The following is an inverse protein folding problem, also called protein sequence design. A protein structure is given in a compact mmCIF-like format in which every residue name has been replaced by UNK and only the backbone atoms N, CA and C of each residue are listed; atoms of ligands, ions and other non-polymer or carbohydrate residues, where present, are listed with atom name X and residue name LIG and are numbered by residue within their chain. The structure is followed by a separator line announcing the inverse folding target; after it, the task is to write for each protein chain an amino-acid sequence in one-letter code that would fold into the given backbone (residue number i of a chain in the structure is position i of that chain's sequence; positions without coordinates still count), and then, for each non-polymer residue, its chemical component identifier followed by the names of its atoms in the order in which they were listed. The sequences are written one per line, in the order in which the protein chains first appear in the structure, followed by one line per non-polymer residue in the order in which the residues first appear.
data_IF_104109041130
#
_entry.id   IF_104109041130
#
_cell.length_a   1.000
_cell.length_b   1.000
_cell.length_c   1.000
_cell.angle_alpha   90.00
_cell.angle_beta   90.00
_cell.angle_gamma   90.00
#
_symmetry.space_group_name_H-M   'P 1'
#
loop_
_entity.id
_entity.type
_entity.pdbx_description
1 polymer ?
#
# COMPACT_ATOMS: atom_id res chain seq x y z
N UNK A 1 8.24 -10.90 -5.05
CA UNK A 1 6.47 -10.60 -4.25
C UNK A 1 6.47 -11.83 -4.18
N UNK A 2 5.72 -11.97 -3.06
CA UNK A 2 4.98 -12.76 -2.43
C UNK A 2 3.37 -12.73 -2.87
N UNK A 3 2.74 -14.16 -3.15
CA UNK A 3 1.23 -14.17 -3.73
C UNK A 3 0.80 -14.41 -3.18
N UNK A 4 -1.07 -14.63 -2.85
CA UNK A 4 -2.07 -15.36 -2.73
C UNK A 4 -2.89 -16.02 -3.66
N UNK A 5 -3.40 -17.32 -3.06
CA UNK A 5 -4.04 -18.24 -4.25
C UNK A 5 -5.40 -17.36 -4.28
N UNK A 6 -6.37 -16.76 -5.20
CA UNK A 6 -7.43 -16.49 -5.40
C UNK A 6 -8.19 -16.98 -6.60
N UNK A 7 -9.10 -17.61 -6.29
CA UNK A 7 -9.60 -18.43 -7.53
C UNK A 7 -9.39 -19.26 -8.35
N UNK A 8 -8.22 -20.10 -7.80
CA UNK A 8 -7.63 -21.35 -7.91
C UNK A 8 -6.37 -20.55 -8.95
N UNK A 9 -6.00 -19.06 -8.96
CA UNK A 9 -4.37 -18.42 -9.50
C UNK A 9 -3.91 -17.81 -8.46
N UNK A 10 -2.76 -17.78 -8.72
CA UNK A 10 -2.02 -17.13 -8.13
C UNK A 10 -1.53 -15.53 -7.96
N UNK A 11 -2.34 -15.09 -7.21
CA UNK A 11 -1.82 -13.43 -7.20
C UNK A 11 -0.87 -12.69 -6.64
N UNK A 12 -0.72 -11.48 -7.03
CA UNK A 12 0.80 -10.91 -6.46
C UNK A 12 -0.45 -10.31 -5.02
N UNK A 13 0.72 -9.88 -3.59
CA UNK A 13 -0.49 -9.37 -2.14
C UNK A 13 -0.51 -8.26 -2.51
N UNK A 14 0.46 -7.51 -3.65
CA UNK A 14 0.57 -6.08 -3.88
C UNK A 14 0.70 -5.58 -5.26
N UNK A 15 -0.49 -4.90 -5.77
CA UNK A 15 -1.21 -4.28 -7.09
C UNK A 15 -0.60 -3.42 -7.35
N UNK A 16 -1.16 -2.48 -7.99
CA UNK A 16 -1.53 -0.91 -8.89
C UNK A 16 -2.25 -0.65 -8.93
N UNK A 17 -2.91 0.96 -7.95
CA UNK A 17 -4.33 1.50 -8.10
C UNK A 17 -3.76 2.68 -9.41
N UNK A 18 -4.86 2.88 -10.60
CA UNK A 18 -4.60 3.92 -11.42
C UNK A 18 -5.54 4.92 -11.35
N UNK A 19 -6.33 5.10 -9.72
CA UNK A 19 -6.82 6.29 -9.55
C UNK A 19 -6.24 7.78 -9.82
N UNK A 20 -6.88 8.05 -11.06
CA UNK A 20 -6.41 9.39 -11.92
C UNK A 20 -5.43 9.54 -12.89
N UNK A 21 -5.22 8.06 -13.18
CA UNK A 21 -4.12 7.81 -14.25
C UNK A 21 -4.97 8.11 -15.50
N UNK A 22 -4.29 8.87 -16.49
CA UNK A 22 -5.04 8.93 -18.13
C UNK A 22 -5.93 10.65 -18.28
N UNK A 23 -6.58 11.22 -16.57
CA UNK A 23 -6.76 12.27 -16.73
C UNK A 23 -5.98 13.70 -17.29
N UNK A 24 -4.76 13.56 -17.31
CA UNK A 24 -4.32 14.72 -17.44
C UNK A 24 -2.97 14.01 -18.34
N UNK A 25 -2.87 14.50 -19.75
CA UNK A 25 -2.45 14.55 -21.11
C UNK A 25 -0.69 14.83 -20.80
N UNK A 26 -0.22 15.47 -19.88
CA UNK A 26 1.14 16.16 -19.83
C UNK A 26 1.73 14.83 -18.88
N UNK A 27 0.82 14.19 -17.95
CA UNK A 27 1.03 12.55 -17.15
C UNK A 27 1.12 11.54 -17.82
N UNK A 28 0.35 11.41 -18.94
CA UNK A 28 0.52 10.34 -19.95
C UNK A 28 1.52 8.91 -19.94
N UNK A 29 2.35 9.91 -20.68
CA UNK A 29 3.84 9.21 -20.59
C UNK A 29 4.63 8.80 -18.92
N UNK A 30 4.66 9.77 -17.97
CA UNK A 30 5.33 8.92 -16.55
C UNK A 30 4.26 7.95 -16.24
N UNK A 31 2.90 7.73 -16.15
CA UNK A 31 1.51 6.88 -16.03
C UNK A 31 2.35 5.54 -16.87
N UNK A 32 2.07 5.69 -17.84
CA UNK A 32 2.48 4.69 -18.79
C UNK A 32 3.80 3.83 -18.09
N UNK A 33 4.71 4.38 -17.82
CA UNK A 33 5.87 4.27 -17.42
C UNK A 33 6.34 3.53 -16.00
N UNK A 34 5.26 4.11 -15.16
CA UNK A 34 5.19 3.98 -13.86
C UNK A 34 4.50 2.15 -13.67
N UNK A 35 3.49 2.48 -14.79
CA UNK A 35 2.19 1.10 -14.87
C UNK A 35 3.63 -0.17 -15.31
N UNK A 36 3.89 0.30 -16.37
CA UNK A 36 5.28 -0.93 -17.20
C UNK A 36 6.40 -1.29 -15.60
N UNK A 37 6.78 -0.23 -14.97
CA UNK A 37 7.55 -0.54 -14.07
C UNK A 37 7.03 -1.31 -12.84
N UNK A 38 5.71 -0.90 -12.94
CA UNK A 38 5.19 -1.87 -11.76
C UNK A 38 5.41 -3.36 -12.08
N UNK A 39 4.52 -3.56 -13.30
CA UNK A 39 4.76 -4.82 -13.92
C UNK A 39 5.89 -5.66 -13.90
N UNK A 40 7.16 -5.33 -13.92
CA UNK A 40 8.62 -5.61 -14.34
C UNK A 40 9.02 -5.92 -12.64
N UNK A 41 8.35 -5.10 -11.76
CA UNK A 41 8.52 -5.21 -10.25
C UNK A 41 7.62 -6.35 -10.16
N UNK A 42 6.89 -7.44 -10.56
CA UNK A 42 5.95 -7.90 -10.63
C UNK A 42 4.70 -7.41 -9.78
N UNK A 43 4.31 -6.11 -9.49
CA UNK A 43 2.47 -5.55 -9.40
C UNK A 43 1.80 -6.14 -10.89
N UNK A 44 1.17 -7.48 -10.72
CA UNK A 44 0.54 -7.85 -12.32
C UNK A 44 -1.26 -7.50 -11.46
N UNK A 45 -1.22 -7.37 -10.60
CA UNK A 45 -2.70 -6.92 -10.22
C UNK A 45 -3.38 -5.32 -10.49
N UNK A 46 -3.82 -5.06 -11.21
CA UNK A 46 -4.27 -3.80 -11.12
C UNK A 46 -5.85 -3.28 -10.98
N UNK A 47 -5.71 -2.52 -9.94
CA UNK A 47 -6.82 -1.90 -9.91
C UNK A 47 -7.43 -0.35 -10.44
N UNK A 48 -8.39 -0.66 -11.19
CA UNK A 48 -9.37 0.62 -11.91
C UNK A 48 -10.22 1.25 -11.81
N UNK A 49 -9.80 1.10 -10.08
CA UNK A 49 -10.83 2.27 -9.50
C UNK A 49 -11.12 3.43 -9.35
N UNK A 50 -11.54 4.65 -9.76
CA UNK A 50 -12.43 5.75 -9.67
C UNK A 50 -12.16 6.88 -8.83
N UNK A 51 -11.65 6.27 -7.84
CA UNK A 51 -11.94 7.50 -6.25
C UNK A 51 -11.66 6.57 -5.39
N UNK A 52 -10.18 7.13 -4.51
CA UNK A 52 -9.92 6.76 -3.33
C UNK A 52 -9.49 7.49 -2.05
N UNK A 53 -9.41 7.14 -1.42
CA UNK A 53 -9.14 8.33 0.35
C UNK A 53 -7.97 8.98 0.01
N UNK A 54 -7.47 10.34 0.47
CA UNK A 54 -5.88 10.98 0.85
C UNK A 54 -5.73 10.51 1.73
N UNK A 55 -4.88 9.27 1.82
CA UNK A 55 -4.25 8.52 3.26
C UNK A 55 -2.60 9.83 3.75
N UNK A 56 -2.91 10.69 3.47
CA UNK A 56 -1.97 11.84 3.93
C UNK A 56 -2.22 11.77 5.25
N UNK A 57 -2.54 12.03 5.99
CA UNK A 57 -2.97 12.25 7.41
C UNK A 57 -2.28 11.02 8.61
N UNK A 58 -2.61 9.74 7.39
CA UNK A 58 -1.40 8.63 8.22
C UNK A 58 0.07 8.31 7.79
N UNK A 59 0.36 9.29 7.02
CA UNK A 59 1.75 9.28 7.07
C UNK A 59 2.76 10.39 7.50
N UNK A 60 1.73 10.93 7.76
CA UNK A 60 2.42 12.30 9.03
C UNK A 60 2.45 12.07 10.27
N UNK A 61 2.02 10.54 10.72
CA UNK A 61 2.16 10.28 12.04
C UNK A 61 2.89 9.74 12.84
N UNK A 62 3.45 10.51 13.69
CA UNK A 62 4.72 10.37 14.34
C UNK A 62 5.21 9.04 15.23
N UNK A 63 4.19 8.10 15.55
CA UNK A 63 4.92 6.85 15.55
C UNK A 63 4.90 5.86 14.40
N UNK A 64 4.01 5.94 13.37
CA UNK A 64 4.68 5.72 11.87
C UNK A 64 6.16 6.00 11.43
N UNK A 65 6.05 7.51 11.71
CA UNK A 65 7.69 7.79 11.60
C UNK A 65 8.36 6.66 12.27
N UNK A 66 8.10 6.67 13.56
CA UNK A 66 9.24 6.51 14.50
C UNK A 66 9.94 4.76 13.67
N UNK A 67 8.47 4.13 13.59
CA UNK A 67 8.54 2.68 13.33
C UNK A 67 9.44 2.79 11.89
N UNK A 68 9.47 3.59 11.17
CA UNK A 68 9.92 3.64 9.66
C UNK A 68 11.15 3.89 9.83
N UNK A 69 11.65 4.55 10.93
CA UNK A 69 13.41 4.84 11.25
C UNK A 69 13.48 3.76 11.46
N UNK A 70 13.10 2.76 12.29
CA UNK A 70 13.23 1.96 13.17
C UNK A 70 13.62 0.44 12.15
N UNK A 71 12.97 0.43 11.08
CA UNK A 71 13.28 -0.51 9.79
C UNK A 71 13.98 0.29 8.54
N UNK A 72 14.29 1.39 8.96
CA UNK A 72 14.76 1.63 7.35
C UNK A 72 14.25 1.82 6.17
N UNK A 73 12.81 2.40 6.36
CA UNK A 73 11.52 2.18 5.59
C UNK A 73 11.21 4.04 6.01
N UNK A 74 9.63 3.85 4.89
CA UNK A 74 8.92 4.93 4.90
C UNK A 74 7.68 4.62 5.19
N UNK A 75 6.98 5.62 6.07
CA UNK A 75 5.46 5.70 6.96
C UNK A 75 4.76 4.98 6.41
N UNK A 76 4.60 4.78 4.84
CA UNK A 76 4.20 4.15 3.60
C UNK A 76 4.05 3.07 3.35
N UNK A 77 5.16 2.49 3.47
CA UNK A 77 5.78 0.52 3.86
C UNK A 77 5.65 0.61 4.85
N UNK A 78 5.61 1.14 5.83
CA UNK A 78 4.83 0.55 7.18
C UNK A 78 3.62 0.55 7.25
N UNK A 79 2.82 1.12 6.49
CA UNK A 79 1.20 1.10 6.83
C UNK A 79 1.09 -0.39 5.66
N UNK A 80 1.69 -0.38 4.84
CA UNK A 80 1.60 -1.36 3.23
C UNK A 80 2.15 -2.74 4.25
N UNK A 81 2.72 -2.53 4.85
CA UNK A 81 3.72 -4.07 5.69
C UNK A 81 2.53 -4.60 6.80
N UNK A 82 1.66 -3.60 7.58
CA UNK A 82 1.09 -3.63 8.66
C UNK A 82 -0.38 -4.17 7.91
N UNK A 83 -1.00 -3.66 6.87
CA UNK A 83 -2.34 -4.24 5.83
C UNK A 83 -1.38 -6.09 5.40
N UNK A 84 -0.30 -6.07 5.20
CA UNK A 84 -0.11 -7.08 4.25
C UNK A 84 0.03 -8.61 5.30
N UNK A 85 0.20 -8.02 6.61
CA UNK A 85 0.22 -9.04 7.35
C UNK A 85 -0.68 -10.10 8.05
N UNK A 86 -1.96 -9.41 7.43
CA UNK A 86 -3.01 -10.56 7.39
C UNK A 86 -2.82 -11.36 6.16
N UNK A 87 -3.26 -12.64 6.52
CA UNK A 87 -2.65 -13.35 4.62
C UNK A 87 -3.83 -13.11 3.99
N UNK A 88 -5.11 -13.04 3.94
CA UNK A 88 -6.24 -12.61 3.19
C UNK A 88 -6.15 -11.59 2.27
N UNK A 89 -5.38 -10.59 2.84
CA UNK A 89 -5.01 -9.14 2.20
C UNK A 89 -4.02 -9.22 1.08
N UNK A 90 -4.91 -8.53 -0.12
CA UNK A 90 -3.94 -7.96 -1.07
C UNK A 90 -4.05 -5.93 -0.88
N UNK A 91 -2.88 -5.35 -1.19
CA UNK A 91 -2.69 -4.25 -1.04
C UNK A 91 -2.31 -3.41 -2.31
N UNK A 92 -3.45 -2.55 -2.74
CA UNK A 92 -3.71 -2.14 -4.37
C UNK A 92 -3.08 -0.34 -3.98
N UNK A 93 -1.86 -0.05 -3.43
CA UNK A 93 -1.02 1.39 -3.74
C UNK A 93 -0.93 1.90 -5.02
N UNK A 94 -1.67 3.84 -5.00
CA UNK A 94 -1.26 4.36 -6.50
C UNK A 94 0.37 4.88 -6.16
N UNK A 95 0.65 4.89 -7.15
CA UNK A 95 2.57 5.70 -7.32
C UNK A 95 2.21 6.11 -9.00
N UNK A 96 2.74 7.18 -9.22
CA UNK A 96 3.52 7.65 -10.28
C UNK A 96 5.53 8.00 -10.16
N UNK A 97 5.74 8.33 -9.24
CA UNK A 97 6.69 7.89 -8.82
C UNK A 97 7.62 6.52 -9.09
N UNK A 98 8.42 6.47 -9.75
CA UNK A 98 9.54 5.29 -9.54
C UNK A 98 9.56 4.71 -8.20
N UNK A 99 10.39 5.69 -7.89
CA UNK A 99 10.78 5.63 -6.44
C UNK A 99 9.78 4.85 -5.40
N UNK A 100 8.54 5.69 -5.66
CA UNK A 100 7.37 5.49 -4.36
C UNK A 100 6.60 3.99 -5.23
N UNK A 101 6.88 3.38 -6.62
CA UNK A 101 6.81 2.14 -7.46
C UNK A 101 7.60 0.60 -6.39
N UNK A 102 8.89 1.47 -6.82
CA UNK A 102 10.04 0.43 -5.94
C UNK A 102 9.88 0.16 -3.93
N UNK A 103 8.87 1.41 -3.36
CA UNK A 103 8.99 1.30 -1.89
C UNK A 103 7.55 0.25 -1.71
N UNK A 104 6.80 0.79 -2.47
CA UNK A 104 5.29 0.00 -2.51
C UNK A 104 5.78 -1.70 -2.59
N UNK A 105 6.30 -1.68 -3.60
CA UNK A 105 7.00 -3.63 -4.13
C UNK A 105 7.79 -4.40 -2.49
N UNK A 106 8.80 -3.33 -2.15
CA UNK A 106 9.73 -3.77 -1.08
C UNK A 106 8.39 -4.02 0.49
N UNK A 107 7.19 -3.06 0.53
CA UNK A 107 6.54 -3.03 1.74
C UNK A 107 6.49 -4.52 2.30
N UNK A 108 6.08 -5.43 1.52
CA UNK A 108 6.09 -6.69 1.78
C UNK A 108 7.22 -7.54 2.02
N UNK A 109 8.41 -6.95 1.81
CA UNK A 109 9.50 -7.54 2.49
C UNK A 109 9.51 -7.07 4.11
N UNK A 110 9.08 -6.28 4.34
CA UNK A 110 9.23 -5.85 6.16
C UNK A 110 8.10 -6.44 6.88
N UNK A 111 9.05 -6.96 8.39
CA UNK A 111 8.35 -7.87 9.31
C UNK A 111 8.24 -7.15 10.16
N UNK A 112 7.05 -6.59 11.02
CA UNK A 112 6.52 -5.60 12.20
C UNK A 112 6.72 -7.03 12.87
N UNK A 113 7.51 -6.54 14.19
CA UNK A 113 7.42 -6.95 15.72
C UNK A 113 6.49 -6.72 16.55
N UNK A 114 6.37 -7.32 17.53
CA UNK A 114 5.55 -7.36 18.77
C UNK A 114 5.38 -5.87 19.36
N UNK A 115 6.25 -5.39 19.66
CA UNK A 115 6.46 -4.08 19.71
C UNK A 115 5.67 -3.11 18.81
N UNK A 116 6.37 -2.62 17.86
CA UNK A 116 5.83 -2.37 16.46
C UNK A 116 4.10 -2.21 16.19
N UNK A 117 3.70 -3.59 16.40
CA UNK A 117 2.29 -3.55 16.18
C UNK A 117 1.57 -2.92 17.76
N UNK A 118 2.08 -2.92 18.98
CA UNK A 118 1.51 -2.33 20.05
C UNK A 118 1.55 -1.03 19.48
N UNK A 119 2.67 -0.41 19.43
CA UNK A 119 2.89 0.58 19.16
C UNK A 119 1.67 1.46 17.79
N UNK A 120 1.53 0.54 17.02
CA UNK A 120 0.59 1.01 16.20
C UNK A 120 -1.22 1.00 16.61
N UNK A 121 -1.73 0.18 17.55
CA UNK A 121 -2.48 -0.54 18.09
C UNK A 121 -3.07 0.88 19.08
N UNK A 122 -1.68 1.29 20.02
CA UNK A 122 -2.04 2.38 20.99
C UNK A 122 -2.26 3.56 19.74
N UNK A 123 -1.69 3.74 19.01
CA UNK A 123 -1.83 4.94 18.20
C UNK A 123 -3.36 4.84 17.07
N UNK A 124 -3.78 3.93 16.76
CA UNK A 124 -4.81 3.58 15.71
C UNK A 124 -5.53 2.41 16.62
N UNK A 125 -6.78 2.59 17.57
CA UNK A 125 -7.22 1.71 18.14
C UNK A 125 -8.16 1.59 17.19
N UNK A 126 -8.39 -0.10 17.55
CA UNK A 126 -9.16 -1.11 17.07
C UNK A 126 -10.81 -0.54 17.12
N UNK A 127 -11.91 -0.66 16.29
CA UNK A 127 -13.18 -0.49 16.80
C UNK A 127 -14.12 -0.96 17.90
N UNK A 128 -14.65 -0.52 18.85
CA UNK A 128 -15.00 -1.67 19.85
C UNK A 128 -16.53 -1.92 19.33
N UNK A 129 -16.97 -0.77 18.72
CA UNK A 129 -18.15 -1.11 18.50
C UNK A 129 -18.74 -1.08 17.24
N UNK A 130 -19.69 -1.47 16.49
CA UNK A 130 -20.01 -0.91 15.14
C UNK A 130 -20.23 0.39 14.79
N UNK A 131 -19.57 0.74 13.46
CA UNK A 131 -19.50 2.02 13.32
C UNK A 131 -19.99 1.50 11.45
N UNK A 132 -20.30 2.39 10.88
CA UNK A 132 -20.80 2.83 9.75
C UNK A 132 -19.21 2.64 8.67
N UNK A 133 -19.47 2.11 7.37
CA UNK A 133 -18.79 1.54 6.38
C UNK A 133 -18.11 3.13 6.18
N UNK A 134 -16.81 3.51 6.13
CA UNK A 134 -16.06 4.81 5.33
C UNK A 134 -16.09 4.58 3.87
N UNK A 135 -16.95 5.28 3.78
CA UNK A 135 -16.47 5.44 1.85
C UNK A 135 -16.61 6.84 1.62
N UNK A 136 -15.41 6.93 0.48
CA UNK A 136 -15.04 8.17 -0.05
C UNK A 136 -15.38 8.55 -1.22
#
# INVERSE_FOLDING_TARGET
MQTIELGGVSVPRIGQGTWHMGEDAGQRQAEVRALRAGLDLGMTLIDTAEMYAEGGALLRNATLQRIADKHSATPAQIALAWALRHPGVIAIPKAVSLDHLKQNAYADSIRLDEDDLAQIDAAYAPPVRKQGLMMV
#
